data_IF_895009005437
#
_entry.id   IF_895009005437
#
_cell.length_a   1.000
_cell.length_b   1.000
_cell.length_c   1.000
_cell.angle_alpha   90.00
_cell.angle_beta   90.00
_cell.angle_gamma   90.00
#
_symmetry.space_group_name_H-M   'P 1'
#
loop_
_entity.id
_entity.type
_entity.pdbx_description
1 polymer ?
#
# COMPACT_ATOMS: atom_id res chain seq x y z
N UNK A 1 -0.53 -19.78 -8.43
CA UNK A 1 1.46 -19.18 -8.92
C UNK A 1 2.09 -18.92 -8.27
N UNK A 2 3.76 -19.46 -8.21
CA UNK A 2 4.19 -19.21 -6.94
C UNK A 2 4.48 -17.45 -6.57
N UNK A 3 4.39 -17.04 -5.56
CA UNK A 3 4.52 -16.07 -4.70
C UNK A 3 5.65 -14.91 -5.48
N UNK A 4 6.74 -15.86 -5.83
CA UNK A 4 7.97 -15.37 -6.25
C UNK A 4 8.04 -15.32 -7.79
N UNK A 5 7.02 -15.77 -8.35
CA UNK A 5 6.61 -14.84 -9.89
C UNK A 5 6.01 -13.96 -9.94
N UNK A 6 5.30 -14.19 -9.28
CA UNK A 6 3.94 -12.65 -8.92
C UNK A 6 4.84 -11.25 -8.83
N UNK A 7 5.29 -11.86 -7.34
CA UNK A 7 6.84 -10.27 -7.06
C UNK A 7 7.68 -9.87 -7.97
N UNK A 8 8.12 -10.84 -8.77
CA UNK A 8 9.41 -10.46 -9.66
C UNK A 8 8.78 -10.10 -10.84
N UNK A 9 7.60 -10.12 -11.49
CA UNK A 9 6.96 -9.15 -12.40
C UNK A 9 6.61 -8.04 -12.28
N UNK A 10 5.85 -8.09 -10.65
CA UNK A 10 5.27 -6.56 -9.73
C UNK A 10 6.28 -5.77 -9.50
N UNK A 11 6.99 -6.25 -8.90
CA UNK A 11 7.78 -5.32 -8.52
C UNK A 11 8.50 -4.13 -9.24
N UNK A 12 9.13 -4.88 -10.54
CA UNK A 12 9.67 -3.46 -11.61
C UNK A 12 8.72 -2.78 -11.97
N UNK A 13 7.96 -2.58 -11.53
CA UNK A 13 6.54 -1.60 -12.30
C UNK A 13 6.59 -0.89 -11.19
N UNK A 14 6.59 -0.92 -10.31
CA UNK A 14 7.21 0.14 -8.97
C UNK A 14 8.19 1.21 -9.24
N UNK A 15 9.08 0.88 -10.63
CA UNK A 15 10.25 1.40 -11.27
C UNK A 15 10.99 1.65 -9.94
N UNK A 16 12.38 2.92 -9.51
CA UNK A 16 13.62 2.71 -8.61
C UNK A 16 13.33 3.89 -7.46
N UNK A 17 11.97 4.51 -8.12
CA UNK A 17 12.00 5.14 -6.96
C UNK A 17 10.10 5.39 -6.37
N UNK A 18 10.11 5.40 -5.34
CA UNK A 18 8.57 5.83 -4.53
C UNK A 18 8.80 7.20 -3.85
N UNK A 19 7.86 8.34 -4.85
CA UNK A 19 8.13 9.99 -4.42
C UNK A 19 6.45 10.20 -3.55
N UNK A 20 6.65 10.66 -2.43
CA UNK A 20 5.69 10.98 -1.63
C UNK A 20 6.04 12.24 -1.10
N UNK A 21 6.81 12.85 -1.65
CA UNK A 21 6.82 14.81 -1.53
C UNK A 21 5.72 15.37 -1.24
N UNK A 22 4.92 15.28 -1.69
CA UNK A 22 3.35 15.69 -1.65
C UNK A 22 2.62 15.48 -0.34
N UNK A 23 3.28 14.43 0.28
CA UNK A 23 2.46 13.54 1.14
C UNK A 23 1.64 14.40 2.64
N UNK A 24 1.00 14.42 2.68
CA UNK A 24 0.95 14.99 4.07
C UNK A 24 -0.75 14.13 5.20
N UNK A 25 -0.29 15.10 6.46
CA UNK A 25 -1.41 13.71 7.53
C UNK A 25 -2.57 14.50 7.42
N UNK A 26 -3.64 13.71 7.47
CA UNK A 26 -5.12 14.18 7.56
C UNK A 26 -5.46 14.07 9.24
N UNK A 27 -5.25 14.90 9.60
CA UNK A 27 -5.82 14.87 11.20
C UNK A 27 -7.45 14.79 11.06
N UNK A 28 -8.19 14.30 11.60
CA UNK A 28 -9.98 13.96 11.86
C UNK A 28 -10.01 14.83 12.35
N UNK A 29 -11.33 15.80 12.00
CA UNK A 29 -11.84 17.03 12.47
C UNK A 29 -12.22 16.28 13.78
N UNK A 30 -11.98 17.09 15.09
CA UNK A 30 -12.30 16.38 16.46
C UNK A 30 -14.15 17.51 16.33
N UNK A 31 -14.89 17.15 15.58
CA UNK A 31 -16.26 18.32 15.49
C UNK A 31 -17.30 17.13 16.50
N UNK A 32 -16.91 16.22 16.84
CA UNK A 32 -18.02 15.68 17.75
C UNK A 32 -17.55 14.98 19.07
N UNK A 33 -17.02 15.47 19.34
CA UNK A 33 -16.00 15.19 20.98
C UNK A 33 -17.32 14.10 22.00
N UNK A 34 -18.68 14.01 21.71
CA UNK A 34 -19.47 14.01 22.59
C UNK A 34 -20.08 12.47 22.38
N UNK A 35 -19.64 11.96 21.05
CA UNK A 35 -20.47 10.47 20.79
C UNK A 35 -19.13 9.49 21.46
N UNK A 36 -19.40 8.73 22.52
CA UNK A 36 -18.58 7.95 23.06
C UNK A 36 -18.61 6.59 22.32
N UNK A 37 -17.39 6.36 21.06
CA UNK A 37 -16.57 5.20 21.25
C UNK A 37 -15.26 5.58 20.94
N UNK A 38 -14.30 4.51 21.50
CA UNK A 38 -12.74 4.63 20.63
C UNK A 38 -12.41 5.03 19.35
N UNK A 39 -13.01 5.71 19.08
CA UNK A 39 -12.79 5.88 17.76
C UNK A 39 -11.20 6.37 17.15
N UNK A 40 -10.70 5.59 17.11
CA UNK A 40 -9.21 5.92 16.61
C UNK A 40 -9.01 7.45 15.97
N UNK A 41 -8.22 7.84 16.94
CA UNK A 41 -7.40 9.14 16.37
C UNK A 41 -6.08 8.42 16.17
N UNK A 42 -6.57 7.97 14.76
CA UNK A 42 -5.32 7.40 13.38
C UNK A 42 -5.34 8.73 12.63
N UNK A 43 -4.01 9.46 12.80
CA UNK A 43 -3.80 10.27 11.84
C UNK A 43 -3.86 9.46 10.28
N UNK A 44 -4.56 9.70 9.13
CA UNK A 44 -4.24 9.54 7.96
C UNK A 44 -2.96 9.84 7.12
N UNK A 45 -2.60 9.49 6.93
CA UNK A 45 -0.87 9.10 5.71
C UNK A 45 -1.56 9.72 4.14
N UNK A 46 -1.65 10.39 3.12
CA UNK A 46 -2.20 10.72 1.91
C UNK A 46 -0.72 11.22 0.94
N UNK A 47 -0.76 10.61 0.01
CA UNK A 47 0.18 11.43 -1.21
C UNK A 47 -0.47 11.00 -2.49
N UNK A 48 -0.98 12.13 -3.44
CA UNK A 48 -1.09 12.15 -4.54
C UNK A 48 -0.54 11.48 -5.51
N UNK A 49 0.82 11.30 -5.43
CA UNK A 49 2.02 10.84 -6.42
C UNK A 49 1.94 9.37 -5.94
N UNK A 50 2.22 8.90 -4.82
CA UNK A 50 2.07 7.50 -4.79
C UNK A 50 0.51 7.02 -5.22
N UNK A 51 -0.51 7.27 -4.54
CA UNK A 51 -1.64 6.72 -5.52
C UNK A 51 -2.10 6.92 -6.41
N UNK A 52 -1.63 8.20 -7.71
CA UNK A 52 -1.67 7.96 -8.80
C UNK A 52 -0.72 6.98 -9.56
N UNK A 53 0.53 6.77 -9.32
CA UNK A 53 1.11 5.62 -9.44
C UNK A 53 0.85 4.73 -9.43
N UNK A 54 -0.16 4.28 -8.12
CA UNK A 54 -0.75 2.75 -7.93
C UNK A 54 -1.72 3.04 -9.11
N UNK A 55 -2.41 3.54 -9.01
CA UNK A 55 -3.60 3.91 -10.33
C UNK A 55 -3.30 3.50 -11.63
N UNK A 56 -1.99 4.32 -12.01
CA UNK A 56 -1.16 3.98 -13.08
C UNK A 56 -1.26 2.44 -13.69
N UNK A 57 -0.68 1.90 -12.54
CA UNK A 57 0.02 0.45 -12.36
C UNK A 57 -1.25 -0.84 -12.56
N UNK A 58 -2.13 -0.30 -11.82
CA UNK A 58 -3.24 -1.14 -11.51
C UNK A 58 -4.23 -1.30 -13.65
N UNK A 59 -3.76 0.12 -14.00
CA UNK A 59 -4.17 0.01 -14.76
C UNK A 59 -3.74 -0.71 -16.42
N UNK A 60 -2.17 -1.33 -16.13
CA UNK A 60 -1.23 -1.84 -16.85
C UNK A 60 -1.47 -3.25 -16.25
N UNK A 61 -1.67 -3.80 -15.43
CA UNK A 61 -2.13 -5.34 -15.16
C UNK A 61 -3.44 -5.60 -15.64
N UNK A 62 -3.80 -7.27 -16.16
CA UNK A 62 -4.81 -7.25 -17.05
C UNK A 62 -5.96 -7.74 -15.85
N UNK A 63 -6.89 -7.01 -16.32
CA UNK A 63 -8.24 -7.24 -15.63
C UNK A 63 -8.64 -8.90 -15.02
N UNK A 64 -8.00 -9.75 -15.84
CA UNK A 64 -8.03 -11.18 -15.80
C UNK A 64 -7.30 -11.45 -14.57
N UNK A 65 -5.67 -10.74 -14.32
CA UNK A 65 -4.73 -11.17 -13.41
C UNK A 65 -5.30 -10.79 -12.03
N UNK A 66 -6.21 -11.81 -11.41
CA UNK A 66 -6.21 -11.43 -10.20
C UNK A 66 -5.13 -11.57 -8.78
N UNK A 67 -4.36 -12.59 -9.27
CA UNK A 67 -2.71 -12.33 -7.93
C UNK A 67 -1.99 -11.22 -8.34
N UNK A 68 -1.99 -10.74 -9.67
CA UNK A 68 -0.70 -9.35 -9.63
C UNK A 68 -1.60 -8.20 -8.96
N UNK A 69 -3.27 -8.19 -9.55
CA UNK A 69 -3.35 -7.24 -9.29
C UNK A 69 -3.54 -7.21 -7.52
N UNK A 70 -4.01 -8.29 -6.69
CA UNK A 70 -3.89 -8.07 -5.23
C UNK A 70 -1.68 -8.28 -4.47
N UNK A 71 -0.95 -8.65 -5.76
CA UNK A 71 0.20 -8.26 -5.29
C UNK A 71 0.36 -6.69 -5.37
N UNK A 72 -0.77 -6.21 -6.41
CA UNK A 72 -0.55 -4.42 -6.42
C UNK A 72 -0.62 -4.03 -5.18
N UNK A 73 -2.17 -3.92 -4.46
CA UNK A 73 -2.24 -3.65 -3.57
C UNK A 73 -1.38 -4.34 -2.65
N UNK A 74 -1.22 -5.40 -2.36
CA UNK A 74 -0.33 -5.69 -0.95
C UNK A 74 0.98 -4.80 -0.92
N UNK A 75 1.64 -4.20 -2.36
CA UNK A 75 2.79 -3.42 -2.08
C UNK A 75 2.35 -2.35 -1.90
N UNK A 76 1.11 -1.96 -2.50
CA UNK A 76 0.28 -0.64 -2.15
C UNK A 76 0.20 -0.27 -0.44
N UNK A 77 -0.18 -1.03 -0.03
CA UNK A 77 -0.41 -1.16 1.35
C UNK A 77 0.62 -1.16 1.51
N UNK A 78 1.62 -1.89 1.75
CA UNK A 78 3.00 -1.59 2.60
C UNK A 78 3.73 -0.30 2.24
N UNK A 79 3.81 -0.32 1.40
CA UNK A 79 4.31 1.14 1.03
C UNK A 79 4.07 2.52 1.33
N UNK A 80 2.60 2.19 1.49
CA UNK A 80 1.80 3.70 2.18
C UNK A 80 2.37 3.59 3.92
N UNK A 81 2.04 2.53 4.31
CA UNK A 81 2.57 2.29 5.77
C UNK A 81 4.05 2.90 6.02
N UNK A 82 5.20 2.32 4.62
CA UNK A 82 6.69 3.10 5.07
C UNK A 82 6.58 4.41 4.87
N UNK A 83 6.12 4.97 3.78
CA UNK A 83 6.06 6.07 3.08
C UNK A 83 5.72 7.04 4.60
N UNK A 84 4.59 6.89 5.11
CA UNK A 84 3.79 7.30 6.31
C UNK A 84 5.54 7.50 6.93
N UNK A 85 6.46 6.32 7.49
CA UNK A 85 7.04 6.41 8.76
C UNK A 85 8.59 7.06 8.16
N UNK A 86 8.48 6.94 6.96
CA UNK A 86 9.85 7.82 6.11
C UNK A 86 8.82 9.48 6.11
N UNK A 87 7.99 9.77 5.96
CA UNK A 87 7.69 10.93 5.57
C UNK A 87 7.81 12.12 6.95
N UNK A 88 7.24 10.44 8.30
CA UNK A 88 7.44 11.48 9.87
C UNK A 88 9.26 11.60 10.22
N UNK A 89 10.12 11.31 9.83
CA UNK A 89 11.42 11.28 9.43
C UNK A 89 12.19 12.36 8.66
N UNK A 90 10.96 13.35 7.96
CA UNK A 90 11.57 13.90 6.86
C UNK A 90 12.20 13.74 5.61
N UNK A 91 12.05 12.07 5.52
CA UNK A 91 12.21 11.58 4.30
C UNK A 91 11.04 11.45 3.34
N UNK A 92 11.66 11.79 2.00
CA UNK A 92 10.21 12.35 0.94
C UNK A 92 10.40 10.97 0.29
N UNK A 93 11.23 10.16 -0.28
CA UNK A 93 11.13 8.95 -1.68
C UNK A 93 11.80 8.20 -0.82
N UNK A 94 11.68 6.71 -1.52
CA UNK A 94 12.65 5.66 -0.79
C UNK A 94 12.11 4.46 -2.07
N UNK A 95 13.36 3.61 -2.39
CA UNK A 95 13.52 2.74 -3.46
C UNK A 95 12.71 1.59 -2.87
N UNK A 96 11.76 0.77 -3.79
CA UNK A 96 10.71 -0.17 -3.67
C UNK A 96 11.35 -1.50 -3.03
N UNK A 97 13.00 -1.50 -3.45
CA UNK A 97 13.78 -2.89 -3.05
C UNK A 97 14.29 -2.29 -1.39
N UNK A 98 13.98 -1.58 -1.03
CA UNK A 98 14.51 -1.12 0.33
C UNK A 98 13.24 -1.92 1.21
N UNK A 99 12.37 -2.67 0.85
CA UNK A 99 10.84 -3.00 1.73
C UNK A 99 11.64 -4.52 1.62
N UNK A 100 11.49 -4.87 2.73
CA UNK A 100 11.32 -6.80 3.18
C UNK A 100 10.51 -7.61 2.58
N UNK A 101 10.94 -8.09 1.26
CA UNK A 101 10.27 -8.92 0.64
C UNK A 101 9.53 -9.74 1.28
N UNK A 102 9.62 -10.46 2.58
CA UNK A 102 9.26 -11.06 3.65
C UNK A 102 8.11 -10.46 4.33
N UNK A 103 8.43 -9.76 4.32
CA UNK A 103 6.93 -8.41 4.66
C UNK A 103 5.58 -8.19 3.78
N UNK A 104 5.92 -8.09 2.74
CA UNK A 104 5.15 -8.38 1.42
C UNK A 104 4.75 -9.44 1.11
N UNK A 105 5.68 -10.94 1.53
CA UNK A 105 5.03 -12.58 1.21
C UNK A 105 4.42 -12.46 2.47
N UNK A 106 4.46 -12.48 3.32
CA UNK A 106 3.32 -12.35 4.91
C UNK A 106 1.71 -11.47 4.62
N UNK A 107 1.79 -10.42 4.16
CA UNK A 107 0.67 -9.72 4.09
C UNK A 107 -0.16 -10.15 2.47
N UNK A 108 0.79 -10.93 1.55
CA UNK A 108 0.54 -11.53 0.12
C UNK A 108 -0.72 -12.48 0.69
N UNK A 109 -0.07 -13.60 1.21
CA UNK A 109 -0.78 -14.72 1.58
C UNK A 109 -1.86 -14.48 2.74
N UNK A 110 -1.79 -13.55 3.87
CA UNK A 110 -3.09 -12.79 4.18
C UNK A 110 -4.13 -12.53 3.51
N UNK A 111 -3.44 -12.12 2.47
CA UNK A 111 -4.63 -11.30 1.93
C UNK A 111 -5.32 -12.23 0.77
N UNK A 112 -4.63 -13.30 0.34
CA UNK A 112 -4.97 -14.50 -0.55
C UNK A 112 -6.23 -15.18 0.26
N UNK A 113 -5.90 -15.60 1.51
CA UNK A 113 -6.49 -16.11 2.49
C UNK A 113 -8.10 -15.12 3.03
N UNK A 114 -7.54 -14.20 3.19
CA UNK A 114 -9.05 -13.06 3.22
C UNK A 114 -9.95 -13.22 2.02
N UNK A 115 -9.09 -12.99 0.78
CA UNK A 115 -10.19 -13.61 -0.46
C UNK A 115 -11.10 -14.65 -0.49
N UNK A 116 -10.27 -15.84 0.08
CA UNK A 116 -10.93 -17.10 -0.09
C UNK A 116 -12.03 -17.03 1.19
N UNK A 117 -12.12 -16.51 1.81
CA UNK A 117 -13.23 -16.52 2.89
C UNK A 117 -14.78 -15.94 2.68
N UNK A 118 -14.89 -14.72 1.81
CA UNK A 118 -15.40 -13.94 0.77
C UNK A 118 -16.85 -15.24 0.19
N UNK A 119 -16.18 -15.75 -0.19
CA UNK A 119 -17.09 -17.30 -1.11
C UNK A 119 -17.89 -18.29 -0.36
N UNK A 120 -17.80 -18.30 0.97
CA UNK A 120 -18.80 -19.23 2.13
C UNK A 120 -20.23 -18.07 2.00
#
# INVERSE_FOLDING_TARGET
MQFQEIYDRVLPLWGDTIDFSDGYIIQPEKKFKNLKKEADNSDYFYSKKLSNQWNALEAEIAEEDAEGRLMLWTMFQIYQQHARQKFEQNVLAFAPQEIDKAEIEEQFLKNVKEEEWEDE
#
